data_IF_437265012759
#
_entry.id   IF_437265012759
#
_cell.length_a   1.000
_cell.length_b   1.000
_cell.length_c   1.000
_cell.angle_alpha   90.00
_cell.angle_beta   90.00
_cell.angle_gamma   90.00
#
_symmetry.space_group_name_H-M   'P 1'
#
loop_
_entity.id
_entity.type
_entity.pdbx_description
1 polymer ?
#
# COMPACT_ATOMS: atom_id res chain seq x y z
N UNK A 1 -22.97 -52.40 4.77
CA UNK A 1 -21.58 -51.56 4.96
C UNK A 1 -20.75 -51.93 3.71
N UNK A 2 -20.59 -51.19 3.05
CA UNK A 2 -19.46 -51.11 1.68
C UNK A 2 -18.17 -50.29 2.37
N UNK A 3 -17.27 -51.66 3.07
CA UNK A 3 -15.63 -51.68 3.47
C UNK A 3 -14.75 -51.22 1.79
N UNK A 4 -14.30 -49.69 2.20
CA UNK A 4 -13.41 -49.14 1.19
C UNK A 4 -11.93 -50.04 1.62
N UNK A 5 -11.39 -51.48 0.61
CA UNK A 5 -10.72 -51.88 0.89
C UNK A 5 -9.33 -51.27 0.00
N UNK A 6 -8.22 -50.52 0.97
CA UNK A 6 -7.25 -49.78 0.39
C UNK A 6 -6.54 -50.77 -0.25
N UNK A 7 -6.60 -51.34 -1.29
CA UNK A 7 -5.22 -52.14 -2.09
C UNK A 7 -3.70 -51.09 -1.52
N UNK A 8 -2.92 -52.42 -0.74
CA UNK A 8 -1.25 -51.57 -0.70
C UNK A 8 -1.32 -50.33 -1.28
N UNK A 9 -1.11 -49.49 -0.37
CA UNK A 9 -0.60 -48.52 -0.83
C UNK A 9 1.18 -48.35 -0.54
N UNK A 10 1.70 -48.26 -1.56
CA UNK A 10 3.02 -49.02 -2.31
C UNK A 10 3.67 -47.53 -1.69
N UNK A 11 4.51 -48.30 -0.57
CA UNK A 11 4.84 -47.67 0.65
C UNK A 11 6.48 -47.42 0.16
N UNK A 12 6.89 -46.61 -1.30
CA UNK A 12 8.00 -46.43 -1.29
C UNK A 12 8.48 -45.24 -0.28
N UNK A 13 9.55 -46.09 0.60
CA UNK A 13 10.12 -45.58 1.86
C UNK A 13 11.48 -44.79 1.13
N UNK A 14 11.51 -45.12 -0.19
CA UNK A 14 12.63 -43.92 -0.96
C UNK A 14 11.97 -42.86 -1.87
N UNK A 15 12.31 -41.82 -1.98
CA UNK A 15 11.60 -40.82 -3.19
C UNK A 15 12.69 -40.35 -4.25
N UNK A 16 12.43 -41.04 -5.01
CA UNK A 16 13.25 -40.71 -6.27
C UNK A 16 13.85 -38.78 -6.26
N UNK A 17 14.82 -38.87 -6.55
CA UNK A 17 15.52 -37.02 -6.78
C UNK A 17 14.70 -36.51 -7.51
N UNK A 18 13.50 -36.33 -8.48
CA UNK A 18 12.86 -35.86 -9.08
C UNK A 18 11.69 -35.25 -8.58
N UNK A 19 11.09 -36.41 -7.28
CA UNK A 19 10.38 -36.82 -7.18
C UNK A 19 10.38 -35.74 -5.65
N UNK A 20 11.52 -36.46 -4.93
CA UNK A 20 12.13 -34.84 -4.24
C UNK A 20 11.80 -33.55 -4.13
N UNK A 21 12.26 -33.31 -5.03
CA UNK A 21 12.56 -31.61 -6.14
C UNK A 21 11.11 -30.77 -6.11
N UNK A 22 10.02 -31.93 -6.11
CA UNK A 22 8.51 -30.83 -5.80
C UNK A 22 8.42 -31.33 -4.01
N UNK A 23 8.61 -32.24 -3.41
CA UNK A 23 8.74 -32.04 -1.87
C UNK A 23 9.58 -30.87 -0.75
N UNK A 24 10.55 -30.45 -1.86
CA UNK A 24 11.65 -29.22 -1.33
C UNK A 24 11.05 -27.88 -1.71
N UNK A 25 10.17 -27.94 -2.34
CA UNK A 25 9.88 -26.98 -3.49
C UNK A 25 10.67 -26.48 -4.90
N UNK A 26 10.02 -27.09 -6.12
CA UNK A 26 10.46 -26.92 -7.33
C UNK A 26 11.29 -25.38 -7.68
N UNK A 27 12.39 -25.27 -8.12
CA UNK A 27 12.79 -23.81 -8.28
C UNK A 27 12.73 -22.70 -7.87
N UNK A 28 12.19 -23.15 -6.80
CA UNK A 28 12.52 -20.94 -6.07
C UNK A 28 14.09 -20.81 -6.14
N UNK A 29 14.22 -19.56 -7.36
CA UNK A 29 15.46 -18.82 -7.99
C UNK A 29 16.32 -18.54 -6.84
N UNK A 30 17.42 -19.38 -6.96
CA UNK A 30 18.88 -19.05 -6.82
C UNK A 30 19.23 -18.04 -4.91
N UNK A 31 18.05 -17.51 -4.36
CA UNK A 31 18.12 -16.82 -2.84
C UNK A 31 17.95 -18.01 -1.62
N UNK A 32 18.50 -18.32 -0.69
CA UNK A 32 17.75 -19.42 0.22
C UNK A 32 17.21 -17.84 1.31
N UNK A 33 16.08 -17.89 1.16
CA UNK A 33 15.00 -17.84 2.52
C UNK A 33 13.92 -16.86 2.26
N UNK A 34 13.32 -16.75 1.06
CA UNK A 34 12.27 -15.77 0.82
C UNK A 34 10.97 -16.49 -0.10
N UNK A 35 10.34 -17.03 0.19
CA UNK A 35 9.10 -17.24 -0.40
C UNK A 35 7.96 -16.10 -0.84
N UNK A 36 8.15 -15.19 -1.65
CA UNK A 36 7.18 -13.79 -1.83
C UNK A 36 5.63 -14.87 -2.38
N UNK A 37 5.32 -16.00 -2.13
CA UNK A 37 4.11 -16.74 -2.70
C UNK A 37 3.21 -16.29 -1.82
N UNK A 38 3.86 -15.99 -0.48
CA UNK A 38 3.03 -15.95 1.08
C UNK A 38 2.80 -14.78 1.45
N UNK A 39 3.47 -13.99 0.72
CA UNK A 39 3.47 -12.39 0.77
C UNK A 39 1.54 -11.74 0.63
N UNK A 40 1.23 -12.06 1.92
CA UNK A 40 -0.12 -11.27 1.64
C UNK A 40 0.34 -10.22 2.35
N UNK A 41 -0.14 -8.66 2.06
CA UNK A 41 -0.06 -7.23 2.39
C UNK A 41 -1.35 -6.78 1.89
N UNK A 42 -2.15 -6.05 3.08
CA UNK A 42 -3.18 -5.50 3.22
C UNK A 42 -3.06 -3.99 3.25
N UNK A 43 -3.15 -2.98 2.72
CA UNK A 43 -2.59 -1.69 3.18
C UNK A 43 -3.84 -0.44 2.68
N UNK A 44 -4.40 -0.75 4.15
CA UNK A 44 -5.66 0.64 3.95
C UNK A 44 -4.94 2.03 4.25
N UNK A 45 -4.85 3.28 3.59
CA UNK A 45 -4.49 4.08 3.80
C UNK A 45 -6.01 5.32 3.75
N UNK A 46 -6.27 5.77 4.81
CA UNK A 46 -7.25 7.00 4.85
C UNK A 46 -6.43 8.12 4.61
N UNK A 47 -6.37 9.30 3.99
CA UNK A 47 -6.35 10.34 3.53
C UNK A 47 -7.39 11.74 3.97
N UNK A 48 -7.87 12.30 4.72
CA UNK A 48 -8.69 13.39 5.10
C UNK A 48 -8.28 14.62 5.29
N UNK A 49 -8.34 15.79 4.09
CA UNK A 49 -7.91 16.87 4.86
C UNK A 49 -9.59 18.03 4.68
N UNK A 50 -9.68 18.47 5.84
CA UNK A 50 -11.14 19.13 6.70
C UNK A 50 -9.92 20.76 6.44
N UNK A 51 -10.39 21.83 5.61
CA UNK A 51 -9.93 23.03 5.94
C UNK A 51 -11.41 24.12 5.20
N UNK A 52 -11.08 24.88 6.58
CA UNK A 52 -12.19 26.21 6.43
C UNK A 52 -11.67 27.58 6.35
N UNK A 53 -11.56 28.36 5.48
CA UNK A 53 -11.01 29.20 5.87
C UNK A 53 -12.06 30.61 5.31
N UNK A 54 -12.42 31.78 7.05
CA UNK A 54 -13.20 33.02 6.83
C UNK A 54 -11.70 34.21 6.84
N UNK A 55 -13.06 34.44 5.92
CA UNK A 55 -11.77 35.84 5.69
C UNK A 55 -12.55 36.91 5.19
N UNK A 56 -12.60 37.94 6.32
CA UNK A 56 -13.35 38.92 6.36
C UNK A 56 -12.39 40.50 6.30
N UNK A 57 -13.35 41.27 5.50
CA UNK A 57 -12.22 42.33 4.88
C UNK A 57 -13.45 43.66 4.76
N UNK A 58 -13.35 44.75 5.74
CA UNK A 58 -13.93 45.82 5.91
C UNK A 58 -13.09 46.53 5.27
N UNK A 59 -13.19 47.50 4.21
CA UNK A 59 -12.37 48.64 3.64
C UNK A 59 -13.67 49.40 3.49
N UNK A 60 -12.63 50.84 4.01
CA UNK A 60 -13.73 51.93 3.45
C UNK A 60 -15.37 51.92 4.47
N UNK A 61 -15.13 51.50 5.58
CA UNK A 61 -16.60 51.67 5.90
C UNK A 61 -16.97 53.16 6.79
N UNK A 62 -17.92 53.39 6.46
CA UNK A 62 -18.19 54.81 7.54
C UNK A 62 -17.38 56.19 7.15
N UNK A 63 -16.74 56.71 5.63
CA UNK A 63 -16.33 57.15 5.55
C UNK A 63 -16.28 58.36 4.32
N UNK A 64 -16.37 59.66 4.47
CA UNK A 64 -17.16 60.74 3.71
C UNK A 64 -15.71 61.19 3.66
N UNK A 65 -15.52 61.50 2.09
CA UNK A 65 -14.50 62.47 1.61
C UNK A 65 -13.12 61.96 1.67
N UNK A 66 -13.28 60.54 1.51
CA UNK A 66 -11.60 59.74 1.42
C UNK A 66 -11.22 59.45 -0.17
N UNK A 67 -10.13 59.36 -0.17
CA UNK A 67 -9.15 58.83 -1.71
C UNK A 67 -8.41 57.93 -1.73
N UNK A 68 -7.57 57.11 -1.74
CA UNK A 68 -6.90 56.03 -1.78
C UNK A 68 -6.89 55.06 -1.23
N UNK A 69 -8.36 55.07 -1.07
CA UNK A 69 -8.76 53.58 0.47
C UNK A 69 -8.46 52.22 -0.59
N UNK A 70 -7.41 51.47 -0.50
CA UNK A 70 -6.97 50.29 -1.23
C UNK A 70 -6.54 49.14 0.38
N UNK A 71 -7.42 47.81 0.14
CA UNK A 71 -6.95 46.43 0.48
C UNK A 71 -6.53 45.66 -0.34
N UNK A 72 -5.64 44.80 0.12
CA UNK A 72 -4.42 43.57 -0.70
C UNK A 72 -5.23 42.48 -0.11
N UNK A 73 -6.14 42.39 0.44
CA UNK A 73 -6.23 40.56 1.01
C UNK A 73 -5.98 39.56 -0.49
N UNK A 74 -4.87 38.82 0.01
CA UNK A 74 -4.88 37.26 -0.39
C UNK A 74 -4.76 36.11 -0.01
N UNK A 75 -5.60 36.07 0.70
CA UNK A 75 -5.24 34.52 1.63
C UNK A 75 -4.57 33.42 1.18
N UNK A 76 -4.19 32.96 1.15
CA UNK A 76 -3.84 31.65 0.52
C UNK A 76 -4.09 30.69 1.43
N UNK A 77 -4.70 29.40 1.13
CA UNK A 77 -5.22 27.89 2.13
C UNK A 77 -4.26 26.65 1.01
N UNK A 78 -3.18 26.49 1.52
CA UNK A 78 -3.16 25.18 0.77
C UNK A 78 -2.91 24.03 1.74
N UNK A 79 -3.52 22.71 1.56
CA UNK A 79 -3.21 21.53 2.12
C UNK A 79 -2.57 20.36 1.04
N UNK A 80 -1.77 19.61 1.69
CA UNK A 80 -0.80 18.67 1.11
C UNK A 80 -1.51 17.28 1.38
N UNK A 81 -2.06 16.35 1.43
CA UNK A 81 -2.07 15.36 2.15
C UNK A 81 -1.45 13.93 0.77
N UNK A 82 -0.47 13.55 1.76
CA UNK A 82 0.19 12.54 0.75
C UNK A 82 0.49 11.67 1.75
N UNK A 83 0.48 10.25 1.24
CA UNK A 83 0.75 9.29 1.33
C UNK A 83 1.65 8.33 0.65
N UNK A 84 2.69 7.96 1.31
CA UNK A 84 3.42 6.69 0.61
C UNK A 84 3.93 5.58 0.99
N UNK A 85 3.33 4.33 0.61
CA UNK A 85 3.24 3.06 1.17
C UNK A 85 4.17 2.39 0.42
N UNK A 86 5.48 2.33 0.72
CA UNK A 86 6.89 1.34 -0.15
C UNK A 86 6.43 0.17 0.53
N UNK A 87 6.39 -0.78 -0.15
CA UNK A 87 6.15 -2.06 -0.50
C UNK A 87 7.59 -2.67 -0.86
N UNK A 88 8.50 -2.80 -0.18
CA UNK A 88 10.06 -3.96 -0.98
C UNK A 88 9.70 -5.00 -0.93
N UNK A 89 9.17 -5.66 -2.00
CA UNK A 89 8.85 -6.86 -2.54
C UNK A 89 9.76 -6.88 -4.02
N UNK A 90 10.64 -7.13 -3.62
CA UNK A 90 11.95 -7.47 -4.67
C UNK A 90 12.05 -6.73 -5.57
N UNK A 91 13.47 -6.26 -6.05
CA UNK A 91 13.99 -5.96 -7.32
C UNK A 91 15.24 -5.17 -6.87
N UNK A 92 16.17 -5.83 -7.76
CA UNK A 92 17.51 -5.53 -7.91
C UNK A 92 17.69 -5.48 -9.49
N UNK A 93 17.42 -4.63 -9.76
CA UNK A 93 18.16 -4.53 -11.40
C UNK A 93 19.86 -4.23 -10.93
N UNK A 94 20.46 -5.25 -12.09
CA UNK A 94 22.06 -4.76 -12.05
C UNK A 94 22.64 -6.56 -12.64
#
# INVERSE_FOLDING_TARGET
MKSLMIKDLAVTEELDSRAMSAVRGGNAFYLPGYDFSKLDVSVNTQQGIGQTQNVFNQNGNNVAFATDIDSKVKPIQKADNTNTVNIYGGGLVA
#
